data_IF_168141122037
#
_entry.id   IF_168141122037
#
_cell.length_a   1.000
_cell.length_b   1.000
_cell.length_c   1.000
_cell.angle_alpha   90.00
_cell.angle_beta   90.00
_cell.angle_gamma   90.00
#
_symmetry.space_group_name_H-M   'P 1'
#
loop_
_entity.id
_entity.type
_entity.pdbx_description
1 polymer ?
#
# COMPACT_ATOMS: atom_id res chain seq x y z
N UNK A 1 5.39 -12.77 -15.69
CA UNK A 1 5.53 -13.11 -14.41
C UNK A 1 5.99 -11.69 -13.78
N UNK A 2 6.06 -11.73 -12.17
CA UNK A 2 6.41 -10.41 -11.75
C UNK A 2 8.14 -10.60 -11.44
N UNK A 3 8.96 -9.51 -12.08
CA UNK A 3 9.82 -9.01 -12.08
C UNK A 3 10.39 -8.01 -11.31
N UNK A 4 11.44 -8.81 -10.23
CA UNK A 4 11.62 -7.54 -9.09
C UNK A 4 12.49 -7.09 -9.40
N UNK A 5 12.52 -5.63 -9.48
CA UNK A 5 13.28 -4.07 -10.01
C UNK A 5 14.27 -4.07 -8.61
N UNK A 6 13.84 -4.03 -7.63
CA UNK A 6 13.92 -3.06 -6.42
C UNK A 6 13.47 -3.89 -4.92
N UNK A 7 14.43 -5.10 -4.68
CA UNK A 7 13.97 -5.43 -3.18
C UNK A 7 13.33 -4.45 -1.76
N UNK A 8 14.57 -3.43 -1.86
CA UNK A 8 14.43 -2.87 -0.64
C UNK A 8 13.17 -1.99 -0.39
N UNK A 9 12.26 -1.38 -1.91
CA UNK A 9 11.47 -0.52 -2.26
C UNK A 9 10.10 -1.16 -2.39
N UNK A 10 10.28 -2.85 -2.38
CA UNK A 10 9.08 -3.82 -2.95
C UNK A 10 8.86 -3.01 -4.43
N UNK A 11 9.58 -3.38 -5.18
CA UNK A 11 9.34 -2.63 -6.85
C UNK A 11 9.53 -3.87 -7.42
N UNK A 12 8.41 -3.80 -8.65
CA UNK A 12 8.78 -5.09 -9.44
C UNK A 12 7.92 -4.22 -10.74
N UNK A 13 8.17 -5.28 -11.74
CA UNK A 13 7.20 -4.97 -12.79
C UNK A 13 6.97 -6.08 -13.79
N UNK A 14 5.69 -5.76 -14.04
CA UNK A 14 5.51 -7.02 -15.45
C UNK A 14 4.92 -6.55 -16.44
N UNK A 15 4.56 -7.44 -17.53
CA UNK A 15 3.89 -7.33 -18.87
C UNK A 15 2.01 -7.08 -18.14
N UNK A 16 1.23 -5.94 -18.88
CA UNK A 16 0.16 -5.89 -18.61
C UNK A 16 -0.98 -7.40 -19.04
N UNK A 17 -0.40 -8.41 -19.82
CA UNK A 17 -0.89 -9.73 -19.83
C UNK A 17 -0.82 -10.36 -18.72
N UNK A 18 0.01 -9.88 -17.86
CA UNK A 18 0.12 -11.37 -16.70
C UNK A 18 -0.05 -10.40 -15.07
N UNK A 19 -1.26 -9.24 -15.40
CA UNK A 19 -1.60 -8.68 -14.17
C UNK A 19 -3.14 -9.99 -14.43
N UNK A 20 -2.62 -10.15 -12.70
CA UNK A 20 -3.50 -11.44 -11.56
C UNK A 20 -5.15 -10.41 -11.57
N UNK A 21 -6.16 -11.28 -12.01
CA UNK A 21 -7.65 -10.78 -11.88
C UNK A 21 -7.48 -10.32 -10.25
N UNK A 22 -7.06 -10.34 -9.30
CA UNK A 22 -7.43 -9.51 -7.87
C UNK A 22 -6.78 -8.30 -8.27
N UNK A 23 -5.31 -8.26 -8.56
CA UNK A 23 -4.77 -7.19 -8.52
C UNK A 23 -5.33 -6.31 -10.26
N UNK A 24 -6.00 -6.40 -11.12
CA UNK A 24 -7.11 -5.85 -12.59
C UNK A 24 -8.16 -5.07 -11.65
N UNK A 25 -8.77 -5.66 -10.71
CA UNK A 25 -9.84 -4.97 -9.84
C UNK A 25 -9.50 -3.90 -9.22
N UNK A 26 -8.55 -3.21 -8.50
CA UNK A 26 -7.64 -2.63 -7.75
C UNK A 26 -6.97 -1.24 -8.20
N UNK A 27 -6.16 -1.70 -9.44
CA UNK A 27 -5.64 -1.04 -10.44
C UNK A 27 -7.21 -0.14 -10.92
N UNK A 28 -8.09 -1.08 -11.61
CA UNK A 28 -9.61 0.21 -12.21
C UNK A 28 -9.74 0.97 -11.24
N UNK A 29 -10.06 0.47 -9.60
CA UNK A 29 -10.36 1.31 -8.93
C UNK A 29 -9.46 2.38 -8.44
N UNK A 30 -8.16 2.36 -8.34
CA UNK A 30 -6.92 3.21 -8.26
C UNK A 30 -7.16 4.10 -9.40
N UNK A 31 -7.26 4.25 -10.42
CA UNK A 31 -6.96 4.95 -11.66
C UNK A 31 -8.30 5.33 -12.06
N UNK A 32 -9.36 5.19 -11.12
CA UNK A 32 -10.56 6.20 -11.29
C UNK A 32 -11.61 5.59 -12.63
N UNK A 33 -11.57 3.97 -12.70
CA UNK A 33 -12.33 3.30 -13.69
C UNK A 33 -12.74 3.24 -15.02
N UNK A 34 -12.40 4.49 -15.38
CA UNK A 34 -12.46 5.11 -16.72
C UNK A 34 -11.11 5.22 -17.98
N UNK A 35 -9.76 4.03 -16.97
CA UNK A 35 -8.43 3.81 -17.40
C UNK A 35 -8.43 2.43 -18.18
N UNK A 36 -8.28 1.85 -19.20
CA UNK A 36 -8.11 0.32 -19.54
C UNK A 36 -6.64 0.16 -18.91
N UNK A 37 -6.40 -0.60 -19.03
CA UNK A 37 -5.35 -1.74 -18.11
C UNK A 37 -4.16 -1.80 -19.12
N UNK A 38 -4.60 -1.22 -20.32
CA UNK A 38 -3.24 -1.04 -21.62
C UNK A 38 -2.07 0.63 -21.25
N UNK A 39 -3.34 1.43 -20.52
CA UNK A 39 -2.60 2.77 -19.98
C UNK A 39 -2.25 3.05 -18.72
N UNK A 40 -2.36 1.86 -17.93
CA UNK A 40 -1.73 1.51 -16.89
C UNK A 40 -0.27 1.79 -16.86
N UNK A 41 0.85 2.33 -15.90
CA UNK A 41 1.59 2.75 -15.92
C UNK A 41 2.34 2.22 -14.48
N UNK A 42 1.50 2.36 -13.69
CA UNK A 42 2.16 1.81 -12.21
C UNK A 42 0.78 1.49 -11.60
N UNK A 43 0.70 0.59 -11.01
CA UNK A 43 -0.03 0.23 -9.77
C UNK A 43 0.45 -0.51 -8.46
N UNK A 44 -0.04 -1.03 -7.45
CA UNK A 44 -0.28 -1.46 -6.19
C UNK A 44 -0.41 -3.07 -6.51
N UNK A 45 0.36 -4.17 -6.40
CA UNK A 45 -0.05 -5.15 -5.94
C UNK A 45 -0.57 -5.81 -4.55
N UNK A 46 -1.86 -6.08 -4.71
CA UNK A 46 -2.21 -6.89 -3.12
C UNK A 46 -1.72 -7.92 -3.51
N UNK A 47 -1.29 -8.46 -4.18
CA UNK A 47 -0.71 -10.58 -4.16
C UNK A 47 0.76 -9.80 -3.48
N UNK A 48 1.69 -9.21 -4.40
CA UNK A 48 2.85 -8.98 -4.13
C UNK A 48 2.97 -7.83 -2.58
N UNK A 49 2.41 -7.60 -2.45
CA UNK A 49 2.56 -5.97 -1.38
C UNK A 49 3.54 -5.47 -2.02
N UNK A 50 3.28 -4.83 -3.61
CA UNK A 50 4.64 -4.23 -3.91
C UNK A 50 3.75 -3.22 -4.49
N UNK A 51 4.83 -2.16 -4.94
CA UNK A 51 4.40 -1.53 -6.36
C UNK A 51 4.50 -1.70 -7.62
N UNK A 52 4.08 -1.93 -8.57
CA UNK A 52 4.23 -2.44 -9.63
C UNK A 52 4.06 -1.98 -11.02
N UNK A 53 5.48 -1.79 -11.62
CA UNK A 53 5.60 -0.96 -13.13
C UNK A 53 5.28 -1.58 -14.34
N UNK A 54 4.09 -1.00 -15.56
CA UNK A 54 4.06 -1.59 -16.29
C UNK A 54 5.33 -1.95 -17.56
N UNK A 55 5.71 -3.15 -17.77
CA UNK A 55 6.98 -2.84 -18.54
C UNK A 55 7.13 -2.35 -20.35
N UNK A 56 5.55 -2.49 -20.53
CA UNK A 56 5.08 -1.65 -21.69
C UNK A 56 4.88 -0.55 -21.93
N UNK A 57 5.38 0.29 -20.92
CA UNK A 57 4.98 1.57 -20.90
C UNK A 57 6.60 2.29 -21.54
N UNK A 58 6.24 3.66 -22.27
CA UNK A 58 7.28 3.89 -23.43
C UNK A 58 8.18 4.74 -22.36
N UNK A 59 8.03 5.09 -21.15
CA UNK A 59 8.94 5.95 -19.85
C UNK A 59 9.35 5.14 -18.90
N UNK A 60 9.76 3.85 -19.51
CA UNK A 60 9.84 2.64 -18.39
C UNK A 60 10.92 3.26 -17.34
N UNK A 61 12.39 3.58 -17.90
CA UNK A 61 12.90 3.98 -16.93
C UNK A 61 12.77 5.37 -15.95
N UNK A 62 12.24 6.15 -16.23
CA UNK A 62 11.76 7.47 -16.16
C UNK A 62 10.91 7.02 -14.72
N UNK A 63 9.89 6.31 -15.06
CA UNK A 63 8.92 6.07 -14.64
C UNK A 63 9.71 5.15 -13.21
N UNK A 64 10.88 4.31 -13.03
CA UNK A 64 11.38 3.33 -12.08
C UNK A 64 11.86 4.40 -11.51
N UNK A 65 12.74 5.48 -12.12
CA UNK A 65 13.45 6.38 -11.08
C UNK A 65 12.81 7.49 -10.10
N UNK A 66 11.41 7.59 -10.53
CA UNK A 66 10.20 8.30 -9.92
C UNK A 66 9.69 7.23 -8.90
N UNK A 67 9.62 6.14 -9.07
CA UNK A 67 9.00 5.44 -7.88
C UNK A 67 10.04 4.82 -7.27
N UNK A 68 11.19 5.11 -7.44
CA UNK A 68 12.08 4.72 -6.73
C UNK A 68 12.05 6.09 -5.37
N UNK A 69 12.39 7.58 -6.19
CA UNK A 69 12.49 8.45 -5.66
C UNK A 69 11.38 8.94 -4.39
N UNK A 70 10.26 8.39 -5.05
CA UNK A 70 9.10 8.61 -4.57
C UNK A 70 8.76 7.60 -3.06
N UNK A 71 8.92 6.69 -2.94
CA UNK A 71 9.22 5.75 -2.22
C UNK A 71 10.26 5.40 -0.76
N UNK A 72 11.78 6.35 -1.22
CA UNK A 72 12.24 7.14 -0.15
C UNK A 72 11.99 8.30 0.15
N UNK A 73 11.16 8.85 -0.13
CA UNK A 73 10.55 10.40 0.09
C UNK A 73 10.60 10.82 1.71
N UNK A 74 10.67 11.34 2.43
CA UNK A 74 10.33 11.63 3.56
C UNK A 74 8.90 12.09 3.80
N UNK A 75 8.30 12.45 5.27
CA UNK A 75 6.42 12.22 5.11
C UNK A 75 6.75 13.87 4.82
N UNK A 76 7.36 14.61 4.97
CA UNK A 76 6.76 15.88 4.68
C UNK A 76 7.23 16.69 3.52
N UNK A 77 8.04 15.77 2.46
CA UNK A 77 8.23 16.00 0.80
C UNK A 77 6.68 15.31 0.36
N UNK A 78 6.03 14.00 1.01
CA UNK A 78 4.87 13.56 0.79
C UNK A 78 3.45 14.72 0.77
N UNK A 79 4.04 15.01 2.61
CA UNK A 79 2.69 16.12 2.94
C UNK A 79 2.13 17.40 1.48
N UNK A 80 3.83 17.83 1.14
CA UNK A 80 3.80 18.59 0.18
C UNK A 80 3.35 17.89 -1.01
N UNK A 81 3.41 16.96 -1.45
CA UNK A 81 2.90 16.72 -2.51
C UNK A 81 1.13 16.09 -2.70
N UNK A 82 0.63 15.63 -0.88
CA UNK A 82 -0.50 15.37 -1.28
C UNK A 82 -0.80 17.12 -1.10
N UNK A 83 -0.49 18.29 -0.28
CA UNK A 83 -1.05 19.32 -0.62
C UNK A 83 -1.15 19.74 -1.91
N UNK A 84 -0.21 19.47 -2.69
CA UNK A 84 -0.14 20.52 -3.68
C UNK A 84 -1.25 20.00 -4.44
N UNK A 85 -1.90 20.58 -5.52
CA UNK A 85 -3.23 20.42 -6.24
C UNK A 85 -1.96 19.92 -7.52
N UNK A 86 -2.44 18.66 -7.71
CA UNK A 86 -1.92 17.90 -8.72
C UNK A 86 -2.47 17.86 -10.10
N UNK A 87 -3.77 18.52 -10.25
CA UNK A 87 -4.32 18.63 -10.90
C UNK A 87 -4.11 19.34 -12.49
N UNK A 88 -3.60 18.54 -13.89
CA UNK A 88 -3.08 18.79 -14.83
C UNK A 88 -1.92 18.42 -15.11
N UNK A 89 -1.28 17.85 -13.99
CA UNK A 89 0.35 16.98 -13.92
C UNK A 89 0.33 15.97 -14.78
N UNK A 90 1.07 15.43 -15.73
CA UNK A 90 1.15 14.54 -16.56
C UNK A 90 1.49 13.50 -15.43
N UNK A 91 1.94 13.74 -14.42
CA UNK A 91 2.46 12.70 -13.41
C UNK A 91 1.05 12.62 -12.02
N UNK A 92 0.37 13.08 -12.29
CA UNK A 92 -1.02 13.17 -11.13
C UNK A 92 -1.65 11.46 -10.90
N UNK A 93 -1.84 10.87 -11.87
CA UNK A 93 -2.17 9.38 -11.37
C UNK A 93 -0.89 8.51 -10.77
N UNK A 94 0.24 8.77 -11.42
CA UNK A 94 1.34 7.91 -10.92
C UNK A 94 1.64 8.17 -9.50
N UNK A 95 1.41 9.89 -9.42
CA UNK A 95 1.79 10.19 -7.99
C UNK A 95 0.52 9.64 -6.59
N UNK A 96 -0.42 9.71 -6.86
CA UNK A 96 -1.89 9.30 -6.78
C UNK A 96 -1.67 8.05 -5.92
N UNK A 97 -1.40 6.98 -7.47
CA UNK A 97 -1.26 5.45 -6.96
C UNK A 97 -0.47 4.64 -6.19
N UNK A 98 0.87 6.19 -5.82
CA UNK A 98 1.90 6.03 -5.31
C UNK A 98 1.87 5.77 -3.84
N UNK A 99 1.18 7.25 -3.57
CA UNK A 99 0.28 7.91 -2.26
C UNK A 99 -0.46 6.63 -1.72
N UNK A 100 -1.34 5.91 -2.29
CA UNK A 100 -2.37 5.14 -1.86
C UNK A 100 -1.62 3.54 -1.75
N UNK A 101 -0.61 3.07 -2.43
CA UNK A 101 0.54 2.01 -2.67
C UNK A 101 1.03 2.12 -1.52
N UNK A 102 2.14 3.66 -0.86
CA UNK A 102 2.26 3.55 0.49
C UNK A 102 1.47 3.13 1.44
N UNK A 103 0.28 3.58 1.61
CA UNK A 103 -0.37 3.58 2.69
C UNK A 103 -0.97 1.99 2.82
N UNK A 104 -1.32 1.08 1.33
CA UNK A 104 -1.28 0.20 2.07
C UNK A 104 -0.15 -1.00 2.66
N UNK A 105 0.63 -0.53 1.90
CA UNK A 105 1.66 -1.21 2.42
C UNK A 105 2.28 -1.01 3.98
N UNK A 106 2.13 0.39 4.13
CA UNK A 106 2.16 0.73 5.84
C UNK A 106 1.39 0.19 6.48
N UNK A 107 -0.10 -0.23 5.92
CA UNK A 107 -0.82 -0.86 6.69
C UNK A 107 -0.88 -2.29 6.73
N UNK A 108 -0.30 -3.33 5.61
CA UNK A 108 -0.02 -4.80 5.77
C UNK A 108 0.83 -4.99 6.61
N UNK A 109 2.15 -3.69 6.40
CA UNK A 109 3.41 -4.38 7.57
C UNK A 109 2.70 -4.13 8.77
N UNK A 110 1.87 -3.20 9.04
CA UNK A 110 1.68 -3.25 10.72
C UNK A 110 0.36 -4.02 11.26
N UNK A 111 -0.43 -4.54 10.18
CA UNK A 111 -1.56 -5.75 10.32
C UNK A 111 -1.34 -6.95 10.63
N UNK A 112 0.19 -7.55 10.02
CA UNK A 112 1.41 -8.86 10.11
C UNK A 112 1.69 -8.40 11.06
N UNK A 113 2.38 -7.38 11.93
CA UNK A 113 2.85 -7.29 12.79
C UNK A 113 2.06 -7.57 13.91
N UNK A 114 0.49 -6.98 14.34
CA UNK A 114 -0.85 -6.89 14.94
C UNK A 114 -1.17 -8.79 14.81
N UNK A 115 -0.66 -9.46 13.73
CA UNK A 115 -1.03 -10.86 13.76
C UNK A 115 -0.32 -11.60 14.49
N UNK A 116 0.97 -11.16 14.83
CA UNK A 116 2.19 -11.63 15.43
C UNK A 116 1.49 -11.67 17.27
N UNK A 117 0.81 -10.74 17.72
CA UNK A 117 0.32 -10.43 18.70
C UNK A 117 -0.20 -11.60 19.68
N UNK A 118 0.31 -12.56 19.82
CA UNK A 118 -0.47 -13.35 20.87
C UNK A 118 -1.43 -12.95 21.94
N UNK A 119 -2.94 -13.07 21.96
CA UNK A 119 -3.69 -12.88 22.93
C UNK A 119 -2.91 -13.43 24.66
N UNK A 120 -3.08 -12.65 25.02
CA UNK A 120 -2.60 -13.09 26.57
C UNK A 120 -2.95 -14.33 27.27
N UNK A 121 -2.69 -15.26 28.43
CA UNK A 121 -2.80 -16.39 28.90
C UNK A 121 -4.23 -16.81 29.22
N UNK A 122 -4.71 -15.67 29.39
CA UNK A 122 -6.12 -15.75 29.33
C UNK A 122 -7.00 -16.57 28.75
N UNK A 123 -6.78 -16.64 27.23
CA UNK A 123 -7.17 -17.36 26.05
C UNK A 123 -7.33 -19.06 26.12
N UNK A 124 -6.34 -19.03 26.63
CA UNK A 124 -6.09 -20.67 26.65
C UNK A 124 -7.30 -21.82 27.62
N UNK A 125 -8.27 -20.31 27.88
CA UNK A 125 -9.11 -20.95 28.61
C UNK A 125 -10.75 -20.98 28.23
N UNK A 126 -10.76 -20.77 26.65
CA UNK A 126 -12.20 -20.24 26.02
C UNK A 126 -12.03 -21.45 24.97
N UNK A 127 -13.11 -21.43 24.64
CA UNK A 127 -13.49 -22.94 23.52
C UNK A 127 -13.37 -22.23 22.39
N UNK A 128 -13.35 -23.39 21.47
CA UNK A 128 -13.38 -23.07 19.67
C UNK A 128 -13.73 -22.45 19.44
N UNK A 129 -15.14 -22.32 19.88
CA UNK A 129 -16.09 -21.59 19.15
C UNK A 129 -16.23 -19.78 19.67
N UNK A 130 -15.80 -19.86 20.99
CA UNK A 130 -15.56 -18.31 21.72
C UNK A 130 -14.63 -17.60 20.97
N UNK A 131 -13.29 -18.87 20.85
CA UNK A 131 -12.44 -18.07 20.29
C UNK A 131 -12.45 -18.00 18.55
N UNK A 132 -13.26 -18.65 17.89
CA UNK A 132 -12.87 -18.26 15.94
C UNK A 132 -14.15 -16.71 16.18
N UNK A 133 -15.37 -17.01 17.29
CA UNK A 133 -15.82 -15.98 16.99
C UNK A 133 -15.26 -14.30 17.20
N UNK A 134 -14.39 -14.52 18.53
CA UNK A 134 -13.28 -13.49 18.80
C UNK A 134 -12.17 -13.62 17.55
N UNK A 135 -11.97 -14.32 16.81
CA UNK A 135 -11.08 -14.02 16.02
C UNK A 135 -11.91 -13.45 14.12
N UNK A 136 -12.46 -13.46 14.86
CA UNK A 136 -13.66 -12.52 13.09
C UNK A 136 -13.38 -11.28 14.04
N UNK A 137 -13.35 -10.85 15.22
CA UNK A 137 -13.60 -9.81 15.67
C UNK A 137 -11.68 -9.12 15.99
N UNK A 138 -11.28 -10.04 15.99
CA UNK A 138 -9.58 -9.69 16.04
C UNK A 138 -9.28 -8.71 14.58
N UNK A 139 -9.95 -8.63 13.67
CA UNK A 139 -9.97 -7.44 12.40
C UNK A 139 -10.18 -6.06 13.11
N UNK A 140 -11.25 -6.24 13.91
CA UNK A 140 -11.72 -5.45 14.49
C UNK A 140 -10.63 -4.76 14.87
N UNK A 141 -10.13 -5.36 16.17
CA UNK A 141 -9.68 -5.29 17.33
C UNK A 141 -8.20 -4.69 16.71
N UNK A 142 -7.70 -5.37 15.62
CA UNK A 142 -6.68 -4.99 14.87
C UNK A 142 -6.60 -3.40 14.11
N UNK A 143 -7.48 -3.34 13.16
CA UNK A 143 -7.88 -1.97 12.79
C UNK A 143 -7.77 -1.09 13.74
N UNK A 144 -8.66 -1.36 14.90
CA UNK A 144 -8.87 -0.21 16.11
C UNK A 144 -7.35 -0.07 16.78
N UNK A 145 -6.78 -1.30 16.87
CA UNK A 145 -4.61 -1.09 17.44
C UNK A 145 -3.95 -0.18 16.14
N UNK A 146 -4.41 -0.76 14.78
CA UNK A 146 -3.46 0.81 14.05
C UNK A 146 -3.56 1.70 14.06
N UNK A 147 -5.56 1.75 13.90
CA UNK A 147 -5.44 3.56 14.26
C UNK A 147 -5.43 4.55 15.55
N UNK A 148 -4.84 3.30 16.52
CA UNK A 148 -4.31 4.08 17.68
C UNK A 148 -2.53 4.18 17.84
N UNK A 149 -1.94 3.06 16.73
CA UNK A 149 -0.78 3.40 16.60
C UNK A 149 -0.42 4.56 15.82
N UNK A 150 -1.48 4.79 14.94
CA UNK A 150 -1.44 5.96 14.15
C UNK A 150 -1.66 7.41 14.71
N UNK A 151 -2.89 7.48 15.47
CA UNK A 151 -2.85 8.74 16.54
C UNK A 151 -1.57 8.85 17.13
N UNK A 152 -1.33 7.82 17.91
CA UNK A 152 -0.16 7.76 18.36
C UNK A 152 1.25 8.51 17.75
N UNK A 153 1.55 8.12 16.46
CA UNK A 153 2.64 8.72 15.89
C UNK A 153 2.40 9.72 15.37
N UNK A 154 1.37 10.52 15.09
CA UNK A 154 0.83 11.76 14.79
C UNK A 154 1.18 12.29 16.34
N UNK A 155 0.56 12.27 17.01
CA UNK A 155 0.92 13.41 18.26
C UNK A 155 2.36 13.52 18.37
N UNK A 156 3.15 12.28 18.81
CA UNK A 156 4.74 12.55 18.68
C UNK A 156 5.35 13.24 17.54
N UNK A 157 4.85 13.37 16.44
CA UNK A 157 5.61 14.31 15.42
C UNK A 157 4.94 15.63 15.77
N UNK A 158 3.71 15.76 16.81
CA UNK A 158 3.60 17.39 16.33
C UNK A 158 4.38 17.81 17.51
N UNK A 159 4.67 16.98 19.40
CA UNK A 159 5.53 17.32 19.91
C UNK A 159 6.81 17.42 19.43
N UNK A 160 7.41 17.00 18.46
CA UNK A 160 9.05 16.98 17.76
C UNK A 160 8.93 18.42 17.29
N UNK A 161 8.31 18.90 16.83
CA UNK A 161 7.87 20.28 16.43
C UNK A 161 8.33 20.98 17.26
#
# INVERSE_FOLDING_TARGET
MYHLIDEKRRLYACNVAEITLEDSYCILQSWGGEHSLSEVLVFYSVTQNAVVINENCKDFNSIVKLCRGFLDADAETLEDVEASNLEGNTWELVCRVLLEARGMMDFKDNMDMLSHQKPGKEYNLMDWRTYNHLMQEQQFFKIFQYGVIMGKRTERARRAK
#
